data_IF_088854376947
#
_entry.id   IF_088854376947
#
_cell.length_a   1.000
_cell.length_b   1.000
_cell.length_c   1.000
_cell.angle_alpha   90.00
_cell.angle_beta   90.00
_cell.angle_gamma   90.00
#
_symmetry.space_group_name_H-M   'P 1'
#
loop_
_entity.id
_entity.type
_entity.pdbx_description
1 polymer ?
#
# COMPACT_ATOMS: atom_id res chain seq x y z
N UNK A 1 -8.77 9.31 3.34
CA UNK A 1 -7.34 9.85 3.60
C UNK A 1 -7.56 9.21 2.08
N UNK A 2 -6.42 10.25 1.22
CA UNK A 2 -6.25 10.08 0.45
C UNK A 2 -4.24 9.52 0.59
N UNK A 3 -3.95 8.65 -0.02
CA UNK A 3 -2.64 8.38 0.60
C UNK A 3 -1.46 8.41 -1.06
N UNK A 4 -0.80 9.49 -1.19
CA UNK A 4 0.00 9.63 -2.64
C UNK A 4 0.66 8.24 -3.17
N UNK A 5 1.12 7.68 -4.52
CA UNK A 5 1.48 6.71 -4.71
C UNK A 5 2.90 6.31 -4.36
N UNK A 6 3.58 7.42 -3.72
CA UNK A 6 4.59 7.72 -3.25
C UNK A 6 4.97 6.63 -1.46
N UNK A 7 3.68 7.19 -0.98
CA UNK A 7 3.26 6.81 0.26
C UNK A 7 2.70 5.38 0.85
N UNK A 8 1.89 5.23 -0.55
CA UNK A 8 1.51 3.67 -0.65
C UNK A 8 2.84 2.42 -0.95
N UNK A 9 3.62 3.20 -2.07
CA UNK A 9 4.98 2.27 -1.96
C UNK A 9 5.83 2.08 -0.73
N UNK A 10 5.91 3.45 0.05
CA UNK A 10 6.85 3.27 1.23
C UNK A 10 6.07 2.17 2.36
N UNK A 11 4.78 2.08 2.48
CA UNK A 11 4.11 1.29 2.96
C UNK A 11 4.34 -0.55 2.66
N UNK A 12 4.19 -0.16 1.33
CA UNK A 12 4.40 -1.86 0.78
C UNK A 12 5.68 -2.48 0.80
N UNK A 13 6.53 -1.44 0.78
CA UNK A 13 8.30 -1.48 0.99
C UNK A 13 8.37 -1.94 2.41
N UNK A 14 7.81 -1.55 3.26
CA UNK A 14 7.93 -1.58 4.69
C UNK A 14 7.55 -2.77 5.24
N UNK A 15 6.22 -3.25 4.79
CA UNK A 15 5.65 -4.81 4.72
C UNK A 15 6.25 -5.73 4.34
N UNK A 16 6.88 -5.08 2.99
CA UNK A 16 7.68 -6.40 2.34
C UNK A 16 9.39 -6.85 3.05
N UNK A 17 9.81 -5.45 3.67
CA UNK A 17 11.39 -5.62 4.46
C UNK A 17 11.07 -6.07 5.97
N UNK A 18 9.53 -5.60 6.56
CA UNK A 18 9.47 -6.52 7.49
C UNK A 18 9.32 -7.77 8.08
N UNK A 19 10.09 -8.11 8.96
CA UNK A 19 10.53 -9.69 9.46
C UNK A 19 8.62 -10.28 10.39
N UNK A 20 7.92 -8.80 11.02
CA UNK A 20 6.32 -8.45 11.44
C UNK A 20 5.76 -9.30 10.49
N UNK A 21 4.30 -10.04 11.14
CA UNK A 21 3.80 -10.49 10.40
C UNK A 21 2.77 -9.37 9.82
N UNK A 22 2.53 -9.41 8.25
CA UNK A 22 1.87 -7.74 7.87
C UNK A 22 0.97 -7.10 8.22
N UNK A 23 0.05 -8.18 8.63
CA UNK A 23 -1.01 -7.70 9.91
C UNK A 23 -0.73 -6.69 10.90
N UNK A 24 0.61 -7.23 11.33
CA UNK A 24 0.90 -6.72 12.84
C UNK A 24 1.21 -5.41 12.25
N UNK A 25 1.96 -4.92 11.22
CA UNK A 25 2.63 -4.08 10.96
C UNK A 25 1.49 -2.75 9.79
N UNK A 26 0.58 -3.77 9.57
CA UNK A 26 -0.11 -2.58 9.00
C UNK A 26 -1.19 -1.71 10.19
N UNK A 27 -1.56 -2.83 11.28
CA UNK A 27 -2.28 -2.31 12.34
C UNK A 27 -1.23 -1.67 13.36
N UNK A 28 0.00 -1.58 13.11
CA UNK A 28 0.70 -0.29 14.18
C UNK A 28 0.82 0.93 12.63
N UNK A 29 0.76 1.12 11.78
CA UNK A 29 0.35 1.61 10.44
C UNK A 29 -0.73 2.73 10.34
N UNK A 30 -1.87 1.89 11.19
CA UNK A 30 -3.28 2.62 10.94
C UNK A 30 -3.75 2.01 9.94
N UNK A 31 -3.55 0.81 9.28
CA UNK A 31 -4.01 0.65 7.91
C UNK A 31 -4.89 -0.28 7.57
N UNK A 32 -6.14 -0.01 7.15
CA UNK A 32 -6.67 -1.31 6.92
C UNK A 32 -6.57 -1.88 5.90
N UNK A 33 -6.28 -3.73 6.47
CA UNK A 33 -6.05 -4.45 5.51
C UNK A 33 -6.36 -4.81 4.35
N UNK A 34 -8.17 -4.14 4.18
CA UNK A 34 -8.40 -4.08 2.69
C UNK A 34 -7.86 -3.20 1.70
N UNK A 35 -7.24 -2.25 2.72
CA UNK A 35 -7.08 -0.90 1.69
C UNK A 35 -5.82 -1.56 1.07
N UNK A 36 -4.83 -2.23 2.15
CA UNK A 36 -3.85 -2.27 1.87
C UNK A 36 -3.51 -3.36 0.72
N UNK A 37 -4.03 -4.45 0.42
CA UNK A 37 -4.50 -5.27 -0.29
C UNK A 37 -4.84 -4.86 -1.58
N UNK A 38 -5.74 -3.96 -1.59
CA UNK A 38 -5.74 -3.37 -2.95
C UNK A 38 -4.54 -2.32 -3.61
N UNK A 39 -3.96 -1.80 -2.70
CA UNK A 39 -2.94 -1.28 -3.39
C UNK A 39 -1.76 -2.25 -3.80
N UNK A 40 -1.34 -3.32 -3.11
CA UNK A 40 -0.57 -4.31 -3.39
C UNK A 40 -1.04 -5.13 -4.72
N UNK A 41 -2.18 -5.65 -5.14
CA UNK A 41 -2.84 -6.18 -6.22
C UNK A 41 -2.42 -5.31 -7.45
N UNK A 42 -2.61 -3.64 -7.12
CA UNK A 42 -2.64 -3.19 -8.27
C UNK A 42 -0.95 -3.07 -8.45
N UNK A 43 -0.42 -2.70 -7.41
CA UNK A 43 1.53 -2.76 -7.18
C UNK A 43 2.03 -3.74 -8.20
N UNK A 44 1.05 -5.25 -7.90
CA UNK A 44 2.19 -6.61 -8.60
C UNK A 44 1.45 -6.42 -10.08
N UNK A 45 0.41 -5.79 -10.11
CA UNK A 45 -0.47 -5.64 -12.17
C UNK A 45 0.67 -4.61 -13.09
N UNK A 46 0.82 -3.44 -11.88
CA UNK A 46 1.08 -2.53 -13.08
C UNK A 46 1.91 -1.31 -11.78
N UNK A 47 2.86 -2.39 -11.21
CA UNK A 47 3.77 -1.15 -10.32
C UNK A 47 3.39 0.25 -9.58
N UNK A 48 4.45 0.60 -9.76
CA UNK A 48 4.45 2.00 -8.96
C UNK A 48 3.38 3.00 -9.63
N UNK A 49 3.17 3.19 -10.87
CA UNK A 49 2.43 3.72 -11.70
C UNK A 49 0.90 3.18 -11.54
N UNK A 50 0.42 1.77 -10.60
CA UNK A 50 -0.54 1.56 -10.72
C UNK A 50 -1.03 2.17 -9.20
N UNK A 51 -0.10 2.57 -8.58
CA UNK A 51 -0.19 3.04 -6.61
C UNK A 51 -1.32 4.38 -7.39
N UNK A 52 -0.79 5.26 -8.33
CA UNK A 52 -1.35 6.01 -8.47
C UNK A 52 -2.82 6.41 -8.52
N UNK A 53 -3.42 7.91 -7.60
CA UNK A 53 -5.21 7.90 -7.39
C UNK A 53 -5.23 8.36 -8.83
N UNK A 54 -5.90 7.39 -9.96
CA UNK A 54 -6.42 7.98 -11.14
C UNK A 54 -7.53 9.26 -10.41
N UNK A 55 -7.39 10.55 -10.37
CA UNK A 55 -7.69 11.82 -10.35
C UNK A 55 -9.33 11.75 -10.75
N UNK A 56 -10.21 10.99 -10.53
CA UNK A 56 -11.58 11.48 -11.69
C UNK A 56 -11.34 12.76 -12.51
N UNK A 57 -11.19 12.98 -14.05
CA UNK A 57 -11.07 13.79 -14.41
C UNK A 57 -12.81 14.56 -14.57
#
# INVERSE_FOLDING_TARGET
>A
MRYPATEKLEIIRTVEGSHLPTKMTLDMLGIPRTTFYRWYDRYVEGGFDALADRSPR
#
